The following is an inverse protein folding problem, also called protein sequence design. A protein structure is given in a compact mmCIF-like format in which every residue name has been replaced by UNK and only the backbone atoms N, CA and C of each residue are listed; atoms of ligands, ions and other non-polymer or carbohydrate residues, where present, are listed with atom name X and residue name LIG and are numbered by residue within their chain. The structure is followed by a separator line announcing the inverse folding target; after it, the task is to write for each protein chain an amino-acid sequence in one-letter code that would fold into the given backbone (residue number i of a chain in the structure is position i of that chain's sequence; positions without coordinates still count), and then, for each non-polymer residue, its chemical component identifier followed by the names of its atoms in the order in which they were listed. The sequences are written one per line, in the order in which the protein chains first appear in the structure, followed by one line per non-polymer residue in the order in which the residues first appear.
data_IF_342214154219
#
_entry.id   IF_342214154219
#
_cell.length_a   1.000
_cell.length_b   1.000
_cell.length_c   1.000
_cell.angle_alpha   90.00
_cell.angle_beta   90.00
_cell.angle_gamma   90.00
#
_symmetry.space_group_name_H-M   'P 1'
#
loop_
_entity.id
_entity.type
_entity.pdbx_description
1 polymer ?
#
# COMPACT_ATOMS: atom_id res chain seq x y z
N UNK A 1 -15.50 -9.97 -17.91
CA UNK A 1 -16.57 -8.63 -17.86
C UNK A 1 -15.09 -7.27 -18.30
N UNK A 2 -15.26 -6.54 -19.70
CA UNK A 2 -14.25 -5.37 -19.99
C UNK A 2 -13.76 -4.88 -18.79
N UNK A 3 -15.10 -4.20 -17.64
CA UNK A 3 -14.79 -2.81 -16.82
C UNK A 3 -14.91 -3.42 -15.48
N UNK A 4 -14.23 -3.31 -14.69
CA UNK A 4 -14.35 -3.00 -12.74
C UNK A 4 -14.94 -2.15 -12.38
N UNK A 5 -15.52 -2.00 -11.39
CA UNK A 5 -16.45 -0.81 -10.71
C UNK A 5 -15.49 -1.25 -9.06
N UNK A 6 -14.86 -0.39 -8.32
CA UNK A 6 -14.85 -0.37 -7.17
C UNK A 6 -14.95 0.28 -6.38
N UNK A 7 -15.27 0.37 -4.84
CA UNK A 7 -15.31 1.28 -4.37
C UNK A 7 -13.78 1.85 -3.29
N UNK A 8 -13.74 3.17 -3.92
CA UNK A 8 -12.30 3.84 -3.53
C UNK A 8 -11.89 3.35 -2.15
N UNK A 9 -13.04 3.58 -0.92
CA UNK A 9 -12.61 3.22 0.62
C UNK A 9 -12.56 1.83 0.77
N UNK A 10 -14.01 0.72 0.73
CA UNK A 10 -13.60 -0.45 0.98
C UNK A 10 -13.19 -1.61 0.07
N UNK A 11 -12.80 -0.76 -0.93
CA UNK A 11 -11.78 -1.58 -2.54
C UNK A 11 -12.77 -2.93 -2.80
N UNK A 12 -14.20 -2.69 -2.34
CA UNK A 12 -14.76 -4.00 -2.86
C UNK A 12 -15.46 -3.68 -3.98
N UNK A 13 -15.12 -4.66 -5.27
CA UNK A 13 -15.22 -4.56 -6.23
C UNK A 13 -16.42 -5.20 -7.17
N UNK A 14 -16.92 -4.70 -8.24
CA UNK A 14 -18.67 -4.71 -8.27
C UNK A 14 -18.47 -4.91 -10.03
N UNK A 15 -19.92 -5.38 -10.57
CA UNK A 15 -19.85 -5.27 -12.04
C UNK A 15 -20.37 -4.46 -12.64
N UNK A 16 -20.99 -3.30 -12.22
CA UNK A 16 -21.90 -2.53 -12.73
C UNK A 16 -21.58 -0.84 -12.16
N UNK A 17 -21.85 -0.11 -12.62
CA UNK A 17 -21.60 1.58 -12.30
C UNK A 17 -22.68 1.60 -11.27
N UNK A 18 -24.41 0.91 -11.33
CA UNK A 18 -25.72 1.02 -10.89
C UNK A 18 -25.06 -0.15 -9.01
N UNK A 19 -24.20 -1.13 -9.11
CA UNK A 19 -24.13 -1.23 -8.03
C UNK A 19 -23.41 -1.03 -6.58
N UNK A 20 -22.19 -0.07 -7.65
CA UNK A 20 -21.32 0.65 -6.78
C UNK A 20 -21.84 1.93 -6.32
N UNK A 21 -22.89 2.76 -7.11
CA UNK A 21 -23.54 3.87 -6.63
C UNK A 21 -24.93 2.81 -5.69
N UNK A 22 -25.24 1.81 -5.47
CA UNK A 22 -25.84 1.77 -4.13
C UNK A 22 -25.23 0.80 -3.36
N UNK A 23 -24.05 0.57 -3.74
CA UNK A 23 -22.99 0.11 -2.49
C UNK A 23 -22.36 1.47 -1.30
N UNK A 24 -22.33 3.02 -2.32
CA UNK A 24 -22.20 3.92 -1.51
C UNK A 24 -22.73 4.49 -0.92
N UNK A 25 -23.76 4.58 -1.30
CA UNK A 25 -25.42 4.84 -0.26
C UNK A 25 -25.16 4.10 1.02
N UNK A 26 -24.92 2.81 1.40
CA UNK A 26 -24.68 2.06 2.18
C UNK A 26 -23.35 1.70 3.16
N UNK A 27 -22.32 2.17 2.58
CA UNK A 27 -20.61 2.03 2.50
C UNK A 27 -20.36 3.38 3.69
N UNK A 28 -19.94 2.79 5.13
CA UNK A 28 -20.28 3.62 6.26
C UNK A 28 -18.47 4.08 6.69
N UNK A 29 -17.79 3.93 5.25
CA UNK A 29 -15.77 3.65 4.93
C UNK A 29 -15.74 5.12 4.19
N UNK A 30 -14.94 5.32 4.84
CA UNK A 30 -14.63 6.66 4.63
C UNK A 30 -12.88 6.92 4.62
N UNK A 31 -12.22 5.61 5.20
CA UNK A 31 -10.81 5.50 5.32
C UNK A 31 -10.45 3.83 5.42
N UNK A 32 -8.98 3.62 4.94
CA UNK A 32 -8.73 2.20 5.15
C UNK A 32 -9.12 1.89 6.48
N UNK A 33 -9.46 0.12 6.81
CA UNK A 33 -9.77 -0.16 7.79
C UNK A 33 -8.50 -0.23 9.37
N UNK A 34 -8.60 -0.42 10.62
CA UNK A 34 -7.57 -0.37 11.82
C UNK A 34 -7.10 0.66 11.42
N UNK A 35 -5.36 0.87 12.38
CA UNK A 35 -5.01 1.87 13.20
C UNK A 35 -4.40 2.80 12.29
N UNK A 36 -4.76 4.46 12.02
CA UNK A 36 -3.91 5.49 11.49
C UNK A 36 -2.43 5.53 12.33
N UNK A 37 -1.36 4.97 11.67
CA UNK A 37 -0.14 5.19 12.67
C UNK A 37 0.99 6.72 12.55
N UNK A 38 0.54 7.25 11.24
CA UNK A 38 0.79 8.39 10.70
C UNK A 38 -0.23 9.26 10.31
N UNK A 39 0.09 10.96 10.85
CA UNK A 39 -0.38 11.99 10.27
C UNK A 39 0.08 13.20 9.97
N UNK A 40 0.52 13.69 8.71
CA UNK A 40 1.14 14.76 8.56
C UNK A 40 0.18 15.57 7.65
N UNK A 41 0.07 16.72 8.11
CA UNK A 41 -0.90 17.48 6.76
C UNK A 41 -2.38 16.60 6.35
N UNK A 42 -2.13 16.64 5.12
CA UNK A 42 -3.52 15.83 4.48
C UNK A 42 -2.93 14.07 4.12
N UNK A 43 -1.91 13.80 4.22
CA UNK A 43 -1.15 12.43 4.20
C UNK A 43 -1.47 11.99 5.50
N UNK A 44 -1.85 10.54 5.60
CA UNK A 44 -2.13 9.31 6.43
C UNK A 44 -1.34 8.45 6.25
N UNK A 45 -0.57 7.37 7.14
CA UNK A 45 -0.66 5.91 7.02
C UNK A 45 -1.49 5.26 7.92
N UNK A 46 -2.07 3.91 7.35
CA UNK A 46 -3.21 2.99 8.35
C UNK A 46 -2.12 1.86 8.21
N UNK A 47 -2.11 1.19 9.37
CA UNK A 47 -1.51 -0.47 9.37
C UNK A 47 -2.41 -1.25 9.59
N UNK A 48 -2.63 -2.17 8.30
CA UNK A 48 -4.14 -3.38 8.17
C UNK A 48 -3.21 -4.58 8.21
N UNK A 49 -3.68 -5.04 9.21
CA UNK A 49 -3.58 -6.49 9.65
C UNK A 49 -4.20 -7.45 8.77
N UNK A 50 -3.68 -8.45 7.68
CA UNK A 50 -4.13 -8.81 6.83
C UNK A 50 -4.97 -10.51 7.28
N UNK A 51 -4.39 -10.44 8.92
CA UNK A 51 -5.68 -11.78 9.53
C UNK A 51 -6.75 -11.14 10.49
N UNK A 52 -6.81 -9.90 10.60
CA UNK A 52 -7.98 -8.78 11.20
C UNK A 52 -9.01 -8.43 9.96
N UNK A 53 -8.03 -7.73 8.73
CA UNK A 53 -8.98 -7.17 7.50
C UNK A 53 -8.99 -8.10 6.35
N UNK A 54 -8.85 -9.17 6.26
CA UNK A 54 -8.90 -9.86 5.24
C UNK A 54 -9.41 -9.64 4.05
N UNK A 55 -10.94 -9.47 3.78
CA UNK A 55 -11.72 -8.75 3.00
C UNK A 55 -10.98 -7.71 1.97
N UNK A 56 -10.75 -6.59 3.24
CA UNK A 56 -10.07 -5.28 2.34
C UNK A 56 -8.83 -6.00 1.56
N UNK A 57 -7.73 -6.30 2.17
CA UNK A 57 -6.29 -6.69 2.36
C UNK A 57 -6.18 -7.95 1.04
N UNK A 58 -7.17 -8.68 0.43
CA UNK A 58 -7.16 -9.15 -0.33
C UNK A 58 -7.54 -8.21 -1.86
N UNK A 59 -8.54 -7.87 -1.75
CA UNK A 59 -9.58 -6.58 -2.48
C UNK A 59 -8.01 -5.56 -2.84
N UNK A 60 -7.49 -5.36 -2.20
CA UNK A 60 -5.91 -4.74 -2.49
C UNK A 60 -5.25 -4.95 -3.39
N UNK A 61 -4.87 -6.92 -2.70
CA UNK A 61 -3.85 -7.28 -3.29
C UNK A 61 -4.41 -7.23 -4.72
N UNK A 62 -5.74 -7.92 -5.03
CA UNK A 62 -5.87 -8.22 -6.30
C UNK A 62 -6.28 -6.33 -6.97
N UNK A 63 -6.32 -5.56 -6.58
CA UNK A 63 -6.58 -4.32 -6.77
C UNK A 63 -5.09 -3.62 -7.48
N UNK A 64 -4.01 -4.53 -6.55
CA UNK A 64 -2.52 -4.10 -6.81
C UNK A 64 -1.94 -5.38 -7.63
N UNK A 65 -2.78 -6.72 -8.41
CA UNK A 65 -1.87 -7.48 -9.11
C UNK A 65 -1.98 -6.97 -10.75
N UNK A 66 -3.25 -5.84 -10.86
CA UNK A 66 -3.37 -5.09 -11.85
C UNK A 66 -1.89 -4.51 -12.65
N UNK A 67 -1.66 -4.04 -11.89
CA UNK A 67 -0.06 -3.11 -12.12
C UNK A 67 1.04 -3.59 -11.10
N UNK A 68 1.08 -5.33 -10.78
CA UNK A 68 2.24 -5.54 -10.16
C UNK A 68 2.27 -7.29 -11.32
N UNK A 69 3.64 -7.57 -12.00
CA UNK A 69 3.54 -8.18 -13.00
C UNK A 69 3.76 -9.85 -12.12
N UNK A 70 4.98 -9.24 -11.18
CA UNK A 70 5.33 -10.60 -10.01
C UNK A 70 4.82 -11.17 -8.57
N UNK A 71 3.57 -10.47 -8.91
CA UNK A 71 2.65 -10.55 -7.63
C UNK A 71 1.89 -12.10 -6.72
N UNK A 72 2.46 -12.83 -6.77
CA UNK A 72 2.52 -14.63 -6.59
C UNK A 72 1.04 -14.72 -5.64
N UNK A 73 0.81 -14.21 -3.91
CA UNK A 73 0.08 -14.26 -3.21
C UNK A 73 -1.18 -12.63 -3.31
N UNK A 74 -1.93 -13.09 -3.48
CA UNK A 74 -3.37 -12.78 -3.09
C UNK A 74 -4.56 -12.21 -2.42
N UNK A 75 -4.46 -13.86 -1.97
CA UNK A 75 -5.70 -14.77 -0.97
C UNK A 75 -5.45 -15.01 0.34
N UNK A 76 -3.97 -15.59 0.46
CA UNK A 76 -3.46 -15.81 1.91
C UNK A 76 -2.54 -14.37 2.14
N UNK A 77 -3.52 -13.87 3.11
CA UNK A 77 -2.98 -12.02 3.75
C UNK A 77 -2.60 -11.90 4.75
N UNK A 78 -3.10 -13.22 5.61
CA UNK A 78 -2.87 -13.62 6.79
C UNK A 78 -1.30 -13.39 7.26
N UNK A 79 -0.28 -13.50 7.07
CA UNK A 79 0.93 -13.33 7.18
C UNK A 79 1.23 -12.14 7.18
N UNK A 80 0.91 -11.03 6.39
CA UNK A 80 0.83 -9.85 6.08
C UNK A 80 0.54 -8.72 6.96
N UNK A 81 1.37 -6.99 7.21
CA UNK A 81 0.82 -6.09 7.23
C UNK A 81 0.90 -5.35 6.21
N UNK A 82 -0.09 -4.64 5.84
CA UNK A 82 -0.07 -3.41 4.86
C UNK A 82 -0.03 -2.17 5.55
N UNK A 83 0.62 -1.37 5.13
CA UNK A 83 0.97 0.12 4.91
C UNK A 83 0.29 0.90 4.13
N UNK A 84 -1.23 1.09 4.39
CA UNK A 84 -1.62 2.01 2.87
C UNK A 84 -1.52 3.52 3.66
N UNK A 85 -1.48 3.81 2.43
CA UNK A 85 -0.75 5.41 2.25
C UNK A 85 -2.30 6.34 1.75
N UNK A 86 -2.54 7.19 2.02
CA UNK A 86 -3.44 8.12 1.80
C UNK A 86 -3.33 9.70 2.09
N UNK A 87 -3.92 10.37 0.73
CA UNK A 87 -4.56 11.75 0.75
C UNK A 87 -5.64 11.90 0.92
N UNK A 88 -6.08 12.77 1.82
CA UNK A 88 -7.17 13.15 3.08
C UNK A 88 -7.68 14.14 2.84
N UNK A 89 -9.23 14.54 2.27
CA UNK A 89 -9.71 15.80 2.20
C UNK A 89 -10.98 15.42 3.33
N UNK A 90 -11.91 16.50 2.69
CA UNK A 90 -13.47 16.62 3.62
C UNK A 90 -14.28 15.28 3.04
N UNK A 91 -13.99 14.42 2.46
CA UNK A 91 -14.90 13.41 1.94
C UNK A 91 -13.72 12.40 2.60
N UNK A 92 -12.91 11.67 2.75
CA UNK A 92 -12.04 11.28 3.27
C UNK A 92 -10.50 10.96 3.24
N UNK A 93 -9.98 9.84 3.36
CA UNK A 93 -8.60 9.35 3.12
C UNK A 93 -8.86 8.28 2.04
N UNK A 94 -8.17 8.90 1.25
CA UNK A 94 -8.28 8.33 -0.49
C UNK A 94 -6.68 7.98 -0.80
N UNK A 95 -6.85 6.11 -0.52
CA UNK A 95 -5.59 5.38 -1.21
C UNK A 95 -4.92 6.21 -2.25
N UNK A 96 -3.96 6.56 -1.50
CA UNK A 96 -2.47 6.48 -2.89
C UNK A 96 -1.72 5.28 -3.17
N UNK A 97 -1.47 4.61 -2.37
CA UNK A 97 -0.72 3.58 -2.65
C UNK A 97 -0.64 2.72 -1.31
N UNK A 98 0.59 1.59 -1.51
CA UNK A 98 0.72 0.81 -0.06
C UNK A 98 2.30 0.21 -0.63
N UNK A 99 2.45 -0.15 0.71
CA UNK A 99 2.90 -1.53 1.02
C UNK A 99 2.81 -2.60 1.83
N UNK A 100 2.88 -3.60 1.53
CA UNK A 100 3.22 -5.04 2.24
C UNK A 100 4.14 -5.54 3.02
N UNK A 101 4.25 -5.96 4.10
CA UNK A 101 5.34 -6.43 5.04
C UNK A 101 5.12 -7.92 6.09
N UNK A 102 5.66 -8.78 5.68
CA UNK A 102 5.37 -10.07 5.85
C UNK A 102 5.88 -10.07 7.69
N UNK A 103 5.17 -10.36 8.42
CA UNK A 103 5.18 -10.50 9.93
C UNK A 103 6.31 -11.21 10.76
N UNK A 104 6.57 -12.03 9.57
CA UNK A 104 7.85 -13.35 10.07
C UNK A 104 8.52 -13.40 8.98
N UNK A 105 9.75 -12.78 8.51
CA UNK A 105 10.32 -12.78 7.52
C UNK A 105 11.96 -13.05 8.09
N UNK A 106 12.41 -14.68 7.78
CA UNK A 106 13.37 -15.26 8.03
C UNK A 106 15.08 -14.35 6.94
N UNK A 107 14.11 -13.71 5.72
CA UNK A 107 15.21 -12.87 5.12
C UNK A 107 15.17 -11.41 5.55
N UNK A 108 14.48 -11.24 6.54
CA UNK A 108 14.77 -9.89 6.96
C UNK A 108 13.96 -8.38 5.83
N UNK A 109 13.25 -9.29 4.94
CA UNK A 109 12.66 -8.42 4.08
C UNK A 109 11.90 -7.03 4.65
N UNK A 110 12.25 -5.66 4.90
CA UNK A 110 11.11 -4.87 5.21
C UNK A 110 9.70 -4.47 4.10
N UNK A 111 9.69 -4.69 2.68
CA UNK A 111 8.87 -4.56 2.12
C UNK A 111 8.87 -6.08 1.12
N UNK A 112 7.60 -6.42 1.33
CA UNK A 112 7.40 -7.46 0.38
C UNK A 112 6.87 -7.12 -1.12
N UNK A 113 5.92 -6.05 -0.71
CA UNK A 113 5.45 -5.48 -2.23
C UNK A 113 5.03 -3.94 -1.76
N UNK A 114 5.18 -2.53 -3.50
CA UNK A 114 4.98 -1.65 -2.75
C UNK A 114 4.83 -1.32 -4.28
N UNK A 115 3.31 -0.53 -4.09
CA UNK A 115 2.60 0.09 -5.60
C UNK A 115 1.80 1.66 -5.12
N UNK A 116 2.38 2.59 -6.31
CA UNK A 116 1.23 3.69 -6.11
C UNK A 116 0.48 3.48 -7.15
N UNK A 117 -0.53 3.85 -6.82
CA UNK A 117 -1.88 3.60 -8.24
C UNK A 117 -1.51 5.35 -8.93
N UNK A 118 -1.65 4.39 -10.32
CA UNK A 118 -1.02 5.05 -11.33
C UNK A 118 -1.31 6.83 -11.34
N UNK A 119 -2.32 7.03 -11.68
CA UNK A 119 -3.40 8.54 -11.02
C UNK A 119 -2.02 9.27 -9.86
N UNK A 120 -1.48 8.44 -9.39
CA UNK A 120 -0.57 9.01 -8.20
C UNK A 120 0.87 8.73 -8.69
N UNK A 121 1.56 8.22 -9.27
CA UNK A 121 3.07 8.38 -9.73
C UNK A 121 3.87 9.76 -10.02
N UNK A 122 4.88 9.23 -9.63
CA UNK A 122 5.44 10.10 -10.19
C UNK A 122 5.62 11.60 -9.32
N UNK A 123 4.62 11.91 -8.33
CA UNK A 123 4.42 12.65 -7.21
C UNK A 123 5.20 12.34 -6.26
N UNK A 124 6.19 12.08 -5.66
CA UNK A 124 7.47 11.47 -4.47
C UNK A 124 6.62 10.38 -3.41
N UNK A 125 5.33 9.74 -3.54
CA UNK A 125 4.77 9.10 -2.64
C UNK A 125 5.37 8.12 -2.47
N UNK A 126 6.52 7.22 -3.98
CA UNK A 126 6.81 6.35 -4.14
C UNK A 126 8.24 6.51 -3.11
N UNK A 127 8.89 7.36 -3.14
CA UNK A 127 9.85 7.87 -2.44
C UNK A 127 9.66 7.78 -0.92
N UNK A 128 7.70 8.48 -0.38
CA UNK A 128 7.33 8.07 0.71
C UNK A 128 7.65 7.14 1.37
N UNK A 129 7.06 6.20 1.00
CA UNK A 129 6.54 5.00 0.83
C UNK A 129 7.89 3.95 1.62
N UNK A 130 8.79 4.25 0.52
CA UNK A 130 9.86 3.72 0.72
C UNK A 130 11.20 3.93 2.26
N UNK A 131 11.01 5.25 2.27
CA UNK A 131 11.60 5.98 3.37
C UNK A 131 10.82 5.79 5.09
N UNK A 132 9.42 4.90 4.66
CA UNK A 132 8.14 4.89 6.12
C UNK A 132 9.01 3.24 6.13
N UNK A 133 9.41 2.65 5.26
CA UNK A 133 9.42 1.21 5.39
C UNK A 133 11.09 1.02 6.37
N UNK A 134 11.85 2.09 5.68
CA UNK A 134 13.04 2.26 6.55
C UNK A 134 12.62 2.82 8.22
N UNK A 135 11.91 3.55 8.10
CA UNK A 135 11.48 4.60 9.38
C UNK A 135 11.14 3.20 10.71
N UNK A 136 9.89 2.21 9.88
CA UNK A 136 9.65 0.68 10.57
C UNK A 136 10.89 0.21 11.12
N UNK A 137 11.72 0.10 10.47
CA UNK A 137 12.93 -0.70 10.19
C UNK A 137 13.89 -0.47 11.32
N UNK A 138 13.95 1.20 11.38
CA UNK A 138 14.54 1.74 12.43
C UNK A 138 14.08 1.78 13.35
N UNK A 139 12.71 1.55 13.69
CA UNK A 139 12.20 1.38 15.13
C UNK A 139 12.18 0.16 15.47
N UNK A 140 12.54 -0.85 14.99
CA UNK A 140 12.63 -2.64 14.50
C UNK A 140 13.94 -2.76 15.58
N UNK A 141 14.89 -1.76 15.16
CA UNK A 141 16.66 -1.74 15.54
C UNK A 141 17.19 -3.12 14.65
N UNK A 142 16.54 -3.26 13.56
CA UNK A 142 17.03 -4.18 12.68
C UNK A 142 17.27 -3.46 10.62
N UNK A 143 18.27 -3.94 10.34
CA UNK A 143 18.19 -3.53 8.87
C UNK A 143 17.51 -4.18 7.95
N UNK A 144 17.15 -3.59 6.77
CA UNK A 144 15.83 -4.21 5.73
C UNK A 144 16.76 -4.28 4.18
N UNK A 145 15.69 -4.84 3.80
CA UNK A 145 15.94 -4.50 2.29
C UNK A 145 14.63 -4.78 1.70
N UNK A 146 13.70 -4.78 0.46
CA UNK A 146 12.80 -5.04 -0.45
C UNK A 146 13.32 -6.22 -0.37
N UNK A 147 12.14 -6.85 -1.21
CA UNK A 147 12.02 -8.48 -1.47
C UNK A 147 12.74 -8.48 -3.19
N UNK A 148 13.16 -9.87 -3.75
CA UNK A 148 13.98 -9.68 -4.79
C UNK A 148 13.00 -10.66 -5.57
N UNK A 149 12.62 -10.71 -6.77
CA UNK A 149 13.29 -9.51 -7.70
C UNK A 149 12.21 -8.28 -7.72
N UNK A 150 12.98 -7.47 -7.74
CA UNK A 150 12.25 -5.66 -7.71
C UNK A 150 11.68 -5.33 -9.56
N UNK A 151 10.89 -5.20 -9.77
CA UNK A 151 9.97 -4.58 -10.99
C UNK A 151 11.26 -3.31 -11.28
N UNK A 152 11.34 -2.90 -12.43
CA UNK A 152 12.12 -2.07 -13.50
C UNK A 152 12.04 -0.81 -12.40
N UNK A 153 10.51 -0.41 -12.44
CA UNK A 153 10.08 0.83 -11.90
C UNK A 153 10.73 1.08 -10.15
N UNK A 154 10.33 -0.73 -9.64
CA UNK A 154 10.76 -0.57 -8.35
C UNK A 154 12.72 -0.27 -7.52
N UNK A 155 13.48 -1.07 -8.65
CA UNK A 155 15.08 -0.90 -9.00
C UNK A 155 15.35 0.59 -8.66
N UNK A 156 14.99 1.08 -10.13
CA UNK A 156 14.82 2.44 -10.27
C UNK A 156 14.52 3.27 -8.86
N UNK A 157 13.42 3.61 -8.15
CA UNK A 157 13.00 4.17 -7.23
C UNK A 157 13.80 3.82 -5.69
N UNK A 158 14.02 2.73 -5.63
CA UNK A 158 15.09 2.22 -4.21
C UNK A 158 16.59 2.76 -4.48
N UNK A 159 17.38 2.25 -5.82
CA UNK A 159 18.47 3.00 -5.87
C UNK A 159 18.83 4.92 -6.02
N UNK A 160 17.42 5.35 -6.43
CA UNK A 160 17.51 7.27 -6.60
C UNK A 160 17.00 7.61 -5.05
N UNK A 161 16.85 6.93 -3.97
CA UNK A 161 16.76 6.38 -2.30
C UNK A 161 17.58 6.34 -1.85
N UNK A 162 18.45 5.48 -2.26
CA UNK A 162 19.92 5.10 -1.22
C UNK A 162 20.80 6.15 -1.87
N UNK A 163 20.55 6.41 -2.92
CA UNK A 163 21.87 7.81 -3.48
C UNK A 163 21.74 8.73 -3.01
N UNK A 164 20.09 8.95 -2.77
CA UNK A 164 20.10 10.28 -2.00
C UNK A 164 20.11 10.57 -0.39
N UNK A 165 19.88 9.41 0.49
CA UNK A 165 20.15 9.15 1.40
C UNK A 165 21.56 9.27 1.80
N UNK A 166 22.18 8.58 1.14
CA UNK A 166 23.84 8.71 1.24
C UNK A 166 24.51 9.78 1.30
N UNK A 167 23.94 10.75 0.56
CA UNK A 167 24.44 12.11 -0.18
C UNK A 167 24.03 13.17 1.01
N UNK A 168 22.92 12.77 1.73
CA UNK A 168 22.22 13.85 2.93
C UNK A 168 23.29 13.00 4.35
N UNK A 169 23.99 12.49 4.41
CA UNK A 169 24.79 11.84 5.56
C UNK A 169 26.13 12.24 4.80
N UNK A 170 26.67 12.93 3.66
CA UNK A 170 28.16 13.20 3.73
C UNK A 170 28.34 15.06 3.71
#
# INVERSE_FOLDING_TARGET
LPKLYLCEFCLKYMKSRTILQQHMKKCGWFHPPANEIYRKNNISVFEVDGNVSTIYCQNLCLLAKLFLDHKTLYYDVEPFLFYVLTQNDVKGCHLVGYFSKEKHCQQKYNVSCIMILPQYQRKGYGRFLIDFSYLLSKREGQAGSPEKPLSDLGRLSYMAYWKSVILECL
#
